data_IF_578805826627
#
_entry.id   IF_578805826627
#
_cell.length_a   1.000
_cell.length_b   1.000
_cell.length_c   1.000
_cell.angle_alpha   90.00
_cell.angle_beta   90.00
_cell.angle_gamma   90.00
#
_symmetry.space_group_name_H-M   'P 1'
#
loop_
_entity.id
_entity.type
_entity.pdbx_description
1 polymer ?
#
# COMPACT_ATOMS: atom_id res chain seq x y z
N UNK A 1 -13.59 -11.05 24.73
CA UNK A 1 -13.93 -11.09 23.23
C UNK A 1 -13.81 -12.34 22.86
N UNK A 2 -14.95 -12.93 22.05
CA UNK A 2 -15.04 -14.29 21.76
C UNK A 2 -14.32 -14.62 20.55
N UNK A 3 -13.80 -16.14 20.88
CA UNK A 3 -12.59 -16.31 20.25
C UNK A 3 -14.03 -16.85 18.09
N UNK A 4 -15.21 -17.44 18.80
CA UNK A 4 -15.55 -17.19 17.55
C UNK A 4 -15.85 -15.78 16.47
N UNK A 5 -16.14 -14.86 17.64
CA UNK A 5 -16.30 -13.49 16.69
C UNK A 5 -15.00 -13.18 15.94
N UNK A 6 -13.60 -13.53 17.12
CA UNK A 6 -12.13 -13.43 15.98
C UNK A 6 -12.17 -14.41 14.46
N UNK A 7 -12.43 -15.64 14.76
CA UNK A 7 -12.38 -16.55 13.70
C UNK A 7 -13.14 -15.88 12.15
N UNK A 8 -14.09 -15.44 12.87
CA UNK A 8 -15.21 -14.45 11.85
C UNK A 8 -14.65 -13.13 11.31
N UNK A 9 -14.59 -12.84 12.02
CA UNK A 9 -13.62 -10.91 11.68
C UNK A 9 -12.47 -11.42 11.12
N UNK A 10 -11.51 -12.27 11.42
CA UNK A 10 -10.01 -12.21 10.94
C UNK A 10 -10.15 -12.70 8.96
N UNK A 11 -11.27 -13.69 8.86
CA UNK A 11 -10.98 -13.68 7.15
C UNK A 11 -11.63 -12.36 6.83
N UNK A 12 -12.56 -11.90 7.17
CA UNK A 12 -12.76 -10.20 6.56
C UNK A 12 -11.44 -9.50 6.74
N UNK A 13 -10.81 -9.03 7.82
CA UNK A 13 -10.24 -8.55 7.51
C UNK A 13 -8.79 -8.70 6.49
N UNK A 14 -8.53 -9.57 6.58
CA UNK A 14 -7.91 -10.13 5.23
C UNK A 14 -8.47 -9.74 4.31
N UNK A 15 -9.49 -10.34 4.06
CA UNK A 15 -10.16 -9.79 2.54
C UNK A 15 -10.05 -8.34 2.22
N UNK A 16 -10.25 -7.79 3.29
CA UNK A 16 -10.38 -6.12 3.24
C UNK A 16 -8.83 -5.57 2.80
N UNK A 17 -7.81 -6.19 3.22
CA UNK A 17 -6.85 -5.89 3.10
C UNK A 17 -6.06 -5.91 1.86
N UNK A 18 -6.72 -7.55 1.12
CA UNK A 18 -6.45 -8.13 -0.31
C UNK A 18 -7.01 -6.97 -1.44
N UNK A 19 -8.06 -6.60 -0.82
CA UNK A 19 -9.01 -5.70 -1.68
C UNK A 19 -7.98 -4.36 -2.06
N UNK A 20 -7.75 -3.73 -1.13
CA UNK A 20 -6.98 -2.33 -0.21
C UNK A 20 -5.72 -2.80 -1.24
N UNK A 21 -4.92 -4.02 -1.11
CA UNK A 21 -3.56 -4.26 -2.02
C UNK A 21 -3.68 -4.13 -3.77
N UNK A 22 -5.43 -4.14 -4.02
CA UNK A 22 -5.06 -4.12 -4.95
C UNK A 22 -5.57 -2.91 -5.62
N UNK A 23 -6.50 -2.08 -4.82
CA UNK A 23 -6.75 -1.02 -5.10
C UNK A 23 -4.92 0.20 -5.48
N UNK A 24 -4.53 -0.28 -4.24
CA UNK A 24 -2.61 0.18 -4.04
C UNK A 24 -2.56 0.19 -5.38
N UNK A 25 -1.49 -0.81 -5.51
CA UNK A 25 -1.47 -1.75 -6.78
C UNK A 25 -1.74 -1.02 -8.37
N UNK A 26 -3.37 -1.01 -8.65
CA UNK A 26 -3.79 -0.04 -9.50
C UNK A 26 -3.60 1.45 -10.03
N UNK A 27 -3.43 2.00 -8.28
CA UNK A 27 -2.71 3.43 -8.66
C UNK A 27 -0.96 3.51 -8.70
N UNK A 28 -0.81 2.57 -8.10
CA UNK A 28 0.82 2.59 -8.31
C UNK A 28 0.84 2.51 -9.91
N UNK A 29 0.64 1.84 -10.59
CA UNK A 29 0.43 1.24 -11.99
C UNK A 29 0.20 2.52 -13.10
N UNK A 30 -0.44 3.03 -12.51
CA UNK A 30 -0.88 4.37 -13.03
C UNK A 30 -0.09 5.77 -13.12
N UNK A 31 0.16 5.52 -11.55
CA UNK A 31 1.45 6.71 -11.35
C UNK A 31 2.63 6.63 -11.93
N UNK A 32 3.05 5.08 -12.39
CA UNK A 32 4.32 4.64 -12.49
C UNK A 32 4.05 5.48 -14.46
N UNK A 33 3.15 5.03 -15.28
CA UNK A 33 2.61 5.02 -16.53
C UNK A 33 2.40 6.93 -17.01
N UNK A 34 2.06 7.60 -16.11
CA UNK A 34 1.93 8.81 -15.98
C UNK A 34 3.64 9.81 -16.14
N UNK A 35 4.37 8.90 -14.95
CA UNK A 35 5.86 9.43 -14.87
C UNK A 35 6.53 8.86 -16.26
N UNK A 36 6.70 8.03 -16.81
CA UNK A 36 7.02 7.67 -17.79
C UNK A 36 6.30 8.34 -19.14
N UNK A 37 5.34 8.79 -18.98
CA UNK A 37 4.75 10.00 -20.43
C UNK A 37 5.60 11.33 -20.33
N UNK A 38 5.66 11.37 -18.38
CA UNK A 38 6.31 12.91 -18.18
C UNK A 38 7.55 12.59 -18.50
N UNK A 39 8.35 11.75 -18.69
CA UNK A 39 10.01 11.26 -19.04
C UNK A 39 9.97 11.59 -20.31
N UNK A 40 9.27 10.85 -21.07
CA UNK A 40 9.59 11.07 -22.65
C UNK A 40 9.38 11.99 -23.18
N UNK A 41 8.66 13.15 -22.39
CA UNK A 41 8.21 14.29 -22.99
C UNK A 41 9.34 15.32 -22.62
N UNK A 42 9.89 15.04 -21.37
CA UNK A 42 11.27 15.90 -20.78
C UNK A 42 12.43 15.42 -21.93
N UNK A 43 12.53 14.26 -22.14
CA UNK A 43 13.45 13.71 -22.93
C UNK A 43 13.43 14.63 -24.22
N UNK A 44 12.22 14.44 -24.92
CA UNK A 44 12.07 15.25 -26.37
C UNK A 44 12.50 17.00 -26.22
N UNK A 45 12.20 17.42 -25.03
CA UNK A 45 12.58 18.75 -24.97
C UNK A 45 13.92 19.04 -25.02
N UNK A 46 15.27 18.12 -24.33
CA UNK A 46 16.05 17.99 -23.95
C UNK A 46 16.80 17.95 -25.49
N UNK A 47 16.09 16.87 -26.12
CA UNK A 47 16.37 16.80 -27.58
C UNK A 47 16.38 18.11 -28.41
N UNK A 48 15.09 18.45 -28.46
CA UNK A 48 15.09 19.33 -29.03
C UNK A 48 16.37 20.49 -29.34
N UNK A 49 16.42 20.90 -27.61
CA UNK A 49 17.03 22.59 -26.80
C UNK A 49 18.58 21.81 -27.84
N UNK A 50 18.98 20.57 -27.52
CA UNK A 50 20.42 20.08 -27.85
C UNK A 50 20.76 20.58 -29.64
N UNK A 51 19.53 20.03 -30.53
CA UNK A 51 19.05 20.49 -31.80
C UNK A 51 19.48 21.44 -32.34
N UNK A 52 18.81 22.36 -31.49
CA UNK A 52 18.72 23.92 -31.79
C UNK A 52 20.20 24.43 -31.46
N UNK A 53 21.03 23.77 -30.37
CA UNK A 53 22.12 24.30 -29.97
C UNK A 53 23.28 24.09 -30.64
N UNK A 54 23.05 22.80 -31.48
CA UNK A 54 24.23 22.56 -32.55
C UNK A 54 24.13 23.13 -34.19
N UNK A 55 23.25 23.51 -33.89
CA UNK A 55 22.13 24.16 -35.56
C UNK A 55 22.43 26.00 -35.34
N UNK A 56 23.80 26.44 -34.71
CA UNK A 56 23.19 27.89 -33.82
C UNK A 56 24.05 28.53 -35.47
N UNK A 57 24.28 28.11 -36.67
CA UNK A 57 24.38 29.00 -38.07
C UNK A 57 23.30 30.17 -38.19
N UNK A 58 23.12 29.99 -39.46
CA UNK A 58 22.36 30.93 -40.43
C UNK A 58 20.93 30.10 -40.28
N UNK A 59 20.19 30.41 -39.67
CA UNK A 59 18.52 29.99 -39.50
C UNK A 59 17.54 30.74 -40.32
N UNK A 60 16.87 30.46 -40.96
CA UNK A 60 15.67 30.87 -41.62
C UNK A 60 14.76 31.00 -40.49
N UNK A 61 14.64 32.71 -40.29
CA UNK A 61 13.38 33.19 -39.65
C UNK A 61 12.18 32.35 -39.05
N UNK A 62 11.67 31.91 -40.46
CA UNK A 62 10.69 30.86 -39.68
C UNK A 62 10.53 29.99 -39.76
N UNK A 63 11.67 28.80 -39.21
CA UNK A 63 12.05 27.88 -38.70
C UNK A 63 12.74 28.08 -37.45
N UNK A 64 13.31 29.32 -37.08
CA UNK A 64 13.62 29.72 -36.06
C UNK A 64 12.23 29.94 -35.30
N UNK A 65 11.18 30.76 -35.59
CA UNK A 65 9.80 30.79 -35.31
C UNK A 65 8.97 29.56 -34.77
N UNK A 66 9.14 28.51 -35.62
CA UNK A 66 8.32 27.53 -35.59
C UNK A 66 9.11 26.64 -34.43
N UNK A 67 10.25 26.89 -34.15
CA UNK A 67 10.92 25.57 -32.94
C UNK A 67 10.79 26.17 -31.73
N UNK A 68 10.59 27.72 -32.06
CA UNK A 68 10.07 28.70 -30.22
C UNK A 68 8.84 28.09 -30.03
N UNK A 69 8.02 27.82 -31.29
CA UNK A 69 6.44 27.83 -30.78
C UNK A 69 6.01 25.97 -30.40
N UNK A 70 7.17 25.16 -31.18
CA UNK A 70 7.16 24.13 -30.56
C UNK A 70 8.07 23.89 -29.14
N UNK A 71 8.91 24.44 -28.98
CA UNK A 71 9.30 24.68 -27.14
C UNK A 71 8.13 24.77 -26.35
N UNK A 72 7.55 25.95 -26.75
CA UNK A 72 6.42 26.58 -25.71
C UNK A 72 5.27 25.52 -25.58
N UNK A 73 4.74 24.84 -26.65
CA UNK A 73 3.95 24.04 -26.72
C UNK A 73 4.39 23.15 -26.00
N UNK A 74 5.77 21.96 -26.35
CA UNK A 74 6.17 21.11 -25.50
C UNK A 74 6.30 21.43 -23.66
N UNK A 75 6.69 22.67 -23.50
CA UNK A 75 6.41 23.22 -21.43
C UNK A 75 5.34 23.13 -21.27
N UNK A 76 4.44 23.67 -22.33
CA UNK A 76 3.12 23.89 -21.41
C UNK A 76 2.37 22.11 -21.15
N UNK A 77 2.54 21.14 -22.14
CA UNK A 77 2.47 19.81 -21.67
C UNK A 77 3.31 19.22 -21.17
N UNK A 78 4.25 19.34 -21.05
CA UNK A 78 4.79 18.99 -19.55
C UNK A 78 4.52 19.96 -18.34
N UNK A 79 4.26 20.87 -17.95
CA UNK A 79 3.48 21.60 -16.74
C UNK A 79 2.50 20.55 -16.74
N UNK A 80 1.24 20.56 -17.53
CA UNK A 80 0.51 19.97 -17.39
C UNK A 80 0.22 18.31 -16.86
N UNK A 81 1.30 17.94 -17.70
CA UNK A 81 1.63 16.85 -17.20
C UNK A 81 2.78 16.07 -15.81
N UNK A 82 3.05 17.04 -15.01
CA UNK A 82 3.49 17.34 -14.25
C UNK A 82 2.41 17.28 -13.05
N UNK A 83 1.56 18.25 -13.26
CA UNK A 83 0.15 18.31 -12.75
C UNK A 83 -0.44 16.98 -12.34
N UNK A 84 -0.35 16.27 -13.58
CA UNK A 84 -1.61 15.02 -13.19
C UNK A 84 -0.68 13.70 -13.28
N UNK A 85 1.17 13.37 -13.39
CA UNK A 85 1.97 13.16 -12.21
C UNK A 85 2.04 13.30 -10.79
N UNK A 86 1.52 14.57 -9.98
CA UNK A 86 0.97 14.53 -8.50
C UNK A 86 -0.03 14.17 -8.60
N UNK A 87 -1.42 14.57 -8.81
CA UNK A 87 -2.55 13.94 -8.65
C UNK A 87 -2.29 12.33 -8.64
N UNK A 88 -2.00 11.67 -9.51
CA UNK A 88 -1.47 10.46 -9.47
C UNK A 88 -0.74 9.62 -8.43
N UNK A 89 0.19 10.60 -7.89
CA UNK A 89 1.10 10.02 -7.15
C UNK A 89 0.24 10.41 -5.56
N UNK A 90 -0.44 11.42 -5.73
CA UNK A 90 -1.18 11.50 -4.58
C UNK A 90 -2.19 10.45 -3.67
N UNK A 91 -3.29 10.04 -5.31
CA UNK A 91 -3.82 9.16 -5.05
C UNK A 91 -3.37 7.73 -4.84
N UNK A 92 -1.81 7.47 -5.23
CA UNK A 92 -1.36 6.15 -4.41
C UNK A 92 -0.59 6.29 -3.29
N UNK A 93 -0.43 7.54 -3.15
CA UNK A 93 -0.06 7.85 -1.50
C UNK A 93 -1.31 7.12 -0.20
N UNK A 94 -2.43 8.03 -0.87
CA UNK A 94 -3.32 7.86 0.01
C UNK A 94 -3.94 6.29 0.25
N UNK A 95 -4.38 6.04 -0.99
CA UNK A 95 -4.13 4.09 -1.04
C UNK A 95 -2.88 3.43 -0.24
N UNK A 96 -1.69 3.51 -0.47
CA UNK A 96 -0.89 3.23 0.43
C UNK A 96 -1.36 3.36 2.02
N UNK A 97 -1.36 4.43 2.71
CA UNK A 97 -2.13 5.02 3.69
C UNK A 97 -3.43 4.17 4.27
N UNK A 98 -3.64 3.90 3.51
CA UNK A 98 -5.07 2.86 3.43
C UNK A 98 -5.09 1.48 3.97
N UNK A 99 -3.87 1.53 2.96
CA UNK A 99 -3.42 -0.63 2.98
C UNK A 99 -2.90 -0.52 4.29
N UNK A 100 -2.18 0.42 4.71
CA UNK A 100 -1.21 0.32 6.34
C UNK A 100 -2.29 0.25 6.94
N UNK A 101 -3.18 0.82 7.24
CA UNK A 101 -4.40 0.85 8.28
C UNK A 101 -4.57 -0.27 8.51
N UNK A 102 -5.03 -1.15 6.92
CA UNK A 102 -6.09 -2.43 7.00
C UNK A 102 -4.91 -3.56 7.38
N UNK A 103 -3.95 -3.30 7.19
CA UNK A 103 -2.46 -4.35 7.61
C UNK A 103 -2.34 -4.42 9.26
N UNK A 104 -2.55 -2.87 9.65
CA UNK A 104 -2.37 -3.18 11.50
C UNK A 104 -3.61 -3.80 11.53
N UNK A 105 -4.91 -2.87 11.20
CA UNK A 105 -6.17 -3.78 11.60
C UNK A 105 -6.50 -5.33 11.45
N UNK A 106 -5.87 -6.28 10.49
CA UNK A 106 -5.69 -7.62 10.56
C UNK A 106 -4.98 -7.93 11.44
N UNK A 107 -3.34 -7.70 11.52
CA UNK A 107 -2.55 -7.85 12.54
C UNK A 107 -2.93 -8.16 13.81
N UNK A 108 -3.83 -6.91 14.32
CA UNK A 108 -4.51 -6.79 15.08
C UNK A 108 -5.71 -8.16 15.98
N UNK A 109 -6.56 -8.27 15.11
CA UNK A 109 -7.27 -9.64 15.22
C UNK A 109 -6.23 -11.00 15.46
N UNK A 110 -5.39 -11.02 14.59
CA UNK A 110 -4.42 -12.10 14.64
C UNK A 110 -3.84 -12.14 16.31
N UNK A 111 -3.60 -11.31 16.72
CA UNK A 111 -2.40 -10.97 17.84
C UNK A 111 -3.89 -10.89 18.98
N UNK A 112 -4.92 -10.76 18.80
CA UNK A 112 -5.86 -10.87 19.69
C UNK A 112 -6.56 -12.29 19.91
N UNK A 113 -6.83 -13.12 18.60
CA UNK A 113 -6.77 -14.62 18.37
C UNK A 113 -5.41 -15.37 19.22
N UNK A 114 -4.66 -15.53 19.06
CA UNK A 114 -3.51 -16.33 19.71
C UNK A 114 -3.62 -15.76 21.16
N UNK A 115 -3.68 -14.78 21.66
CA UNK A 115 -4.25 -14.23 23.15
C UNK A 115 -5.40 -15.13 23.53
N UNK A 116 -6.56 -14.98 22.97
CA UNK A 116 -7.28 -15.91 23.16
C UNK A 116 -6.91 -17.32 23.62
N UNK A 117 -6.74 -17.67 22.54
CA UNK A 117 -5.98 -19.11 22.21
C UNK A 117 -5.77 -19.63 23.38
N UNK A 118 -4.45 -18.54 23.79
CA UNK A 118 -2.94 -18.73 24.38
C UNK A 118 -4.02 -19.07 26.13
N UNK A 119 -4.96 -17.65 26.50
CA UNK A 119 -5.64 -18.15 27.67
C UNK A 119 -6.58 -19.62 27.37
N UNK A 120 -7.51 -20.13 26.69
CA UNK A 120 -8.18 -20.74 26.82
C UNK A 120 -7.30 -22.38 27.31
N UNK A 121 -5.94 -22.58 26.51
CA UNK A 121 -5.42 -23.30 26.92
C UNK A 121 -4.52 -23.20 28.57
N UNK A 122 -4.05 -21.96 28.72
CA UNK A 122 -3.86 -21.89 30.24
C UNK A 122 -5.18 -21.95 31.10
N UNK A 123 -6.12 -22.04 31.13
CA UNK A 123 -7.66 -21.97 31.84
C UNK A 123 -7.80 -23.95 31.88
N UNK A 124 -7.69 -24.10 30.79
CA UNK A 124 -7.84 -26.08 30.51
C UNK A 124 -7.42 -26.55 31.66
N UNK A 125 -5.92 -26.37 31.54
CA UNK A 125 -4.73 -26.50 32.60
C UNK A 125 -5.39 -26.60 33.47
N UNK A 126 -5.09 -25.16 34.30
CA UNK A 126 -5.61 -24.83 35.65
C UNK A 126 -6.82 -26.08 36.04
N UNK A 127 -7.99 -25.79 35.13
CA UNK A 127 -9.11 -26.62 35.62
C UNK A 127 -8.59 -28.52 35.66
N UNK A 128 -8.11 -28.56 34.66
CA UNK A 128 -7.29 -29.99 34.59
C UNK A 128 -6.65 -30.65 35.94
N UNK A 129 -5.47 -29.42 36.01
CA UNK A 129 -4.88 -29.80 37.54
C UNK A 129 -5.95 -29.56 38.76
N UNK A 130 -6.95 -28.55 38.82
CA UNK A 130 -7.45 -29.03 39.96
C UNK A 130 -8.21 -29.84 40.31
N UNK A 131 -8.89 -30.24 39.02
CA UNK A 131 -9.48 -31.86 39.18
C UNK A 131 -8.56 -32.98 39.52
N UNK A 132 -7.64 -32.71 38.91
CA UNK A 132 -6.56 -33.76 39.42
C UNK A 132 -6.28 -34.16 41.21
N UNK A 133 -6.16 -33.05 41.62
CA UNK A 133 -5.93 -32.04 43.11
C UNK A 133 -7.14 -32.84 43.96
N UNK A 134 -8.58 -32.59 42.95
CA UNK A 134 -9.42 -32.73 44.11
C UNK A 134 -9.44 -34.64 44.19
N UNK A 135 -9.21 -35.44 42.73
CA UNK A 135 -9.40 -36.62 42.85
C UNK A 135 -8.60 -37.11 43.72
N UNK A 136 -6.94 -36.55 43.96
CA UNK A 136 -6.28 -36.64 44.88
C UNK A 136 -6.66 -37.02 46.14
N UNK A 137 -7.47 -35.77 46.88
CA UNK A 137 -8.10 -35.32 48.21
C UNK A 137 -8.96 -36.53 48.30
N UNK A 138 -10.08 -37.31 47.02
CA UNK A 138 -11.11 -37.87 47.67
C UNK A 138 -10.34 -39.33 47.78
N UNK A 139 -8.85 -38.96 46.71
CA UNK A 139 -8.63 -41.09 46.80
C UNK A 139 -7.64 -41.19 48.02
N UNK A 140 -7.02 -40.28 48.55
CA UNK A 140 -6.25 -40.46 49.92
C UNK A 140 -6.53 -39.88 51.14
N UNK A 141 -7.83 -39.54 50.92
CA UNK A 141 -8.56 -39.17 52.33
C UNK A 141 -9.91 -39.89 52.78
N UNK A 142 -10.05 -40.92 52.03
CA UNK A 142 -10.54 -42.06 52.23
C UNK A 142 -9.85 -43.33 52.87
N UNK A 143 -8.61 -42.76 53.77
CA UNK A 143 -7.81 -44.10 54.05
C UNK A 143 -7.49 -43.61 55.64
N UNK A 144 -8.52 -42.78 56.23
CA UNK A 144 -8.71 -42.49 57.86
C UNK A 144 -10.23 -42.88 58.37
#
# INVERSE_FOLDING_TARGET
MNKLLLERIMPIAEHAKEESATEMRGHKARFEAEMETLYRLVVTYETLMKSQDEQSGVIDLLMFQYREKAREQLKRQIETQQLVVQQSRNRYNLAQERLLGKVVEEKKYVTLHEKVSQNEVAVSKLTEQHFIDELAVIHHGKGK
#
